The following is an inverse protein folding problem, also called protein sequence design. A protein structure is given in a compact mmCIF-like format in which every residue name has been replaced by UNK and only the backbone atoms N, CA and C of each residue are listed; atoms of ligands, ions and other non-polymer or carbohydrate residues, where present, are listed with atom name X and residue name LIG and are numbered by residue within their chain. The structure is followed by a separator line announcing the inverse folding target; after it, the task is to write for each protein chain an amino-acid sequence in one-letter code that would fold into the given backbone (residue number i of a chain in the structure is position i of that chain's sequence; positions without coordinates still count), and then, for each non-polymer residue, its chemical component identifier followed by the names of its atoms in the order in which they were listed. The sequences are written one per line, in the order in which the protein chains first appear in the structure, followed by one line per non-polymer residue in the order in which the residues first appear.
data_IF_056165311337
#
_entry.id   IF_056165311337
#
_cell.length_a   1.000
_cell.length_b   1.000
_cell.length_c   1.000
_cell.angle_alpha   90.00
_cell.angle_beta   90.00
_cell.angle_gamma   90.00
#
_symmetry.space_group_name_H-M   'P 1'
#
loop_
_entity.id
_entity.type
_entity.pdbx_description
1 polymer ?
#
# COMPACT_ATOMS: atom_id res chain seq x y z
N UNK A 1 -11.84 2.19 8.48
CA UNK A 1 -12.60 3.71 7.92
C UNK A 1 -13.35 3.45 6.33
N UNK A 2 -13.78 4.08 6.07
CA UNK A 2 -14.54 4.12 4.97
C UNK A 2 -14.49 3.29 3.33
N UNK A 3 -12.76 4.05 3.14
CA UNK A 3 -11.87 3.80 1.92
C UNK A 3 -10.45 2.42 2.81
N UNK A 4 -11.49 1.45 3.18
CA UNK A 4 -10.79 0.53 4.01
C UNK A 4 -9.43 -0.26 2.56
N UNK A 5 -8.01 -0.05 2.74
CA UNK A 5 -7.86 -0.60 1.37
C UNK A 5 -7.38 -2.01 1.71
N UNK A 6 -7.21 -2.65 3.12
CA UNK A 6 -7.31 -4.42 3.44
C UNK A 6 -8.84 -5.00 2.95
N UNK A 7 -9.80 -4.03 2.62
CA UNK A 7 -11.40 -4.59 1.93
C UNK A 7 -11.38 -4.26 0.32
N UNK A 8 -10.29 -3.43 -0.11
CA UNK A 8 -10.75 -3.02 -1.27
C UNK A 8 -9.51 -3.69 -1.83
N UNK A 9 -8.65 -4.20 -1.71
CA UNK A 9 -7.26 -5.27 -1.98
C UNK A 9 -6.76 -5.95 -1.16
N UNK A 10 -7.84 -7.17 -0.93
CA UNK A 10 -7.35 -8.27 0.25
C UNK A 10 -5.88 -8.64 -0.28
N UNK A 11 -6.06 -8.78 -1.35
CA UNK A 11 -4.52 -9.94 -2.12
C UNK A 11 -3.07 -8.77 -1.34
N UNK A 12 -3.22 -7.64 -1.30
CA UNK A 12 -2.44 -6.59 -1.62
C UNK A 12 -1.88 -6.26 0.31
N UNK A 13 -3.25 -5.80 0.85
CA UNK A 13 -2.98 -5.14 2.30
C UNK A 13 -3.35 -6.37 3.05
N UNK A 14 -3.14 -6.13 4.16
CA UNK A 14 -3.94 -6.51 5.35
C UNK A 14 -3.94 -6.18 7.05
N UNK A 15 -4.48 -6.52 7.65
CA UNK A 15 -3.95 -5.86 9.05
C UNK A 15 -2.91 -6.52 10.05
N UNK A 16 -1.91 -5.34 10.39
CA UNK A 16 -0.67 -6.62 11.28
C UNK A 16 -1.55 -6.75 12.42
N UNK A 17 -0.91 -7.87 12.94
CA UNK A 17 -2.05 -8.46 14.23
C UNK A 17 -0.99 -7.92 15.46
N UNK A 18 -0.12 -7.28 15.35
CA UNK A 18 -0.28 -6.79 16.74
C UNK A 18 -0.43 -5.04 16.85
N UNK A 19 -1.01 -4.50 15.82
CA UNK A 19 -1.02 -3.09 16.15
C UNK A 19 -2.29 -2.80 15.19
N UNK A 20 -3.11 -3.65 14.68
CA UNK A 20 -3.96 -3.73 14.04
C UNK A 20 -4.47 -2.40 12.73
N UNK A 21 -2.83 -1.79 12.55
CA UNK A 21 -2.54 -1.41 11.79
C UNK A 21 -2.73 -1.67 9.76
N UNK A 22 -3.03 -1.87 9.03
CA UNK A 22 -3.08 -1.98 7.98
C UNK A 22 -1.71 -1.90 7.11
N UNK A 23 -1.12 -2.97 6.55
CA UNK A 23 0.35 -2.70 6.00
C UNK A 23 0.14 -3.65 4.46
N UNK A 24 1.08 -3.41 3.73
CA UNK A 24 0.98 -4.12 2.36
C UNK A 24 1.74 -5.15 3.06
N UNK A 25 0.87 -6.35 2.14
CA UNK A 25 1.39 -7.95 2.12
C UNK A 25 2.49 -8.19 0.57
N UNK A 26 2.04 -7.41 -0.08
CA UNK A 26 2.08 -7.80 -1.53
C UNK A 26 2.81 -6.77 -2.26
N UNK A 27 3.80 -6.80 -3.17
CA UNK A 27 3.65 -5.47 -4.40
C UNK A 27 2.72 -5.67 -4.81
N UNK A 28 2.40 -4.39 -5.22
CA UNK A 28 1.30 -3.80 -6.04
C UNK A 28 2.01 -4.19 -7.59
N UNK A 29 1.32 -5.09 -8.30
CA UNK A 29 1.12 -4.72 -10.05
C UNK A 29 0.39 -3.45 -10.56
N UNK A 30 1.29 -2.78 -11.60
CA UNK A 30 0.86 -1.01 -11.65
C UNK A 30 -0.43 -1.25 -12.19
N UNK A 31 -1.28 -2.31 -12.69
CA UNK A 31 -2.29 -2.19 -13.66
C UNK A 31 -3.52 -2.62 -12.83
N UNK A 32 -3.10 -2.96 -11.17
CA UNK A 32 -4.48 -3.14 -10.47
C UNK A 32 -5.19 -2.55 -10.00
N UNK A 33 -6.35 -2.01 -10.70
CA UNK A 33 -7.01 -0.89 -10.29
C UNK A 33 -7.51 -0.87 -8.84
N UNK A 34 -7.84 -1.76 -8.02
CA UNK A 34 -8.01 -2.19 -7.06
C UNK A 34 -6.99 -1.29 -5.54
N UNK A 35 -5.79 -1.72 -5.98
CA UNK A 35 -4.77 -1.21 -5.65
C UNK A 35 -4.73 0.37 -6.18
N UNK A 36 -4.84 0.88 -6.88
CA UNK A 36 -4.53 2.40 -6.81
C UNK A 36 -5.57 2.58 -6.55
N UNK A 37 -6.87 2.65 -6.59
CA UNK A 37 -7.91 3.22 -5.65
C UNK A 37 -7.89 3.00 -4.19
N UNK A 38 -7.05 2.44 -3.73
CA UNK A 38 -6.95 1.76 -2.41
C UNK A 38 -5.74 2.70 -1.85
N UNK A 39 -4.91 2.65 -2.77
CA UNK A 39 -3.79 4.14 -2.36
C UNK A 39 -4.39 5.72 -3.01
N UNK A 40 -5.10 5.68 -3.87
CA UNK A 40 -5.44 7.44 -4.08
C UNK A 40 -6.95 7.53 -3.28
N UNK A 41 -7.39 6.93 -2.32
CA UNK A 41 -8.21 7.07 -0.93
C UNK A 41 -8.02 6.56 -0.02
N UNK A 42 -6.61 6.28 0.95
CA UNK A 42 -6.12 6.18 1.94
C UNK A 42 -6.51 7.40 2.70
N UNK A 43 -7.36 7.98 3.95
CA UNK A 43 -7.41 9.03 4.08
C UNK A 43 -6.65 9.37 5.32
N UNK A 44 -5.35 8.68 5.05
CA UNK A 44 -3.83 8.50 5.99
C UNK A 44 -3.04 9.52 5.06
N UNK A 45 -2.94 9.18 4.14
CA UNK A 45 -2.28 9.26 2.72
C UNK A 45 -0.76 8.68 3.52
N UNK A 46 -1.14 7.07 3.87
CA UNK A 46 -0.30 6.82 4.34
C UNK A 46 0.42 5.39 3.44
N UNK A 47 0.23 5.36 2.41
CA UNK A 47 0.09 4.20 0.91
C UNK A 47 0.51 4.80 0.09
N UNK A 48 1.58 4.61 -0.82
CA UNK A 48 2.08 5.09 -2.05
C UNK A 48 2.54 4.11 -3.21
N UNK A 49 1.96 4.22 -4.18
CA UNK A 49 2.56 3.21 -5.43
C UNK A 49 4.05 4.81 -5.56
N UNK A 50 5.01 3.63 -5.59
CA UNK A 50 6.41 3.78 -6.01
C UNK A 50 6.53 3.43 -7.40
N UNK A 51 7.68 4.24 -8.07
CA UNK A 51 7.65 3.42 -9.57
C UNK A 51 9.62 2.50 -9.20
N UNK A 52 9.80 1.76 -10.25
CA UNK A 52 10.82 1.03 -9.77
C UNK A 52 12.35 1.92 -9.44
N UNK A 53 12.34 2.88 -10.22
CA UNK A 53 13.71 4.01 -10.01
C UNK A 53 13.15 4.66 -9.05
N UNK A 54 11.82 4.93 -8.26
CA UNK A 54 11.79 5.94 -6.94
C UNK A 54 11.87 4.14 -5.92
N UNK A 55 11.92 3.35 -5.89
CA UNK A 55 12.28 2.18 -5.26
C UNK A 55 13.51 1.80 -4.90
N UNK A 56 14.17 1.94 -5.93
CA UNK A 56 15.82 2.09 -5.58
C UNK A 56 16.23 2.96 -4.78
N UNK A 57 15.78 4.53 -5.26
CA UNK A 57 15.90 5.61 -4.12
C UNK A 57 15.29 5.23 -2.35
N UNK A 58 14.34 4.87 -2.39
CA UNK A 58 14.00 4.57 -0.95
C UNK A 58 14.56 3.71 -0.64
N UNK A 59 15.08 2.42 -0.98
CA UNK A 59 15.98 1.51 -0.33
C UNK A 59 17.37 2.10 0.00
N UNK A 60 17.74 3.05 -0.57
CA UNK A 60 19.21 3.70 -0.55
C UNK A 60 19.26 4.21 0.96
N UNK A 61 17.87 5.18 1.37
CA UNK A 61 17.61 5.77 2.23
C UNK A 61 18.13 5.12 3.58
N UNK A 62 17.11 4.10 3.37
CA UNK A 62 16.79 3.16 4.98
C UNK A 62 18.14 2.34 5.79
N UNK A 63 18.99 2.50 4.31
CA UNK A 63 20.29 1.69 4.52
C UNK A 63 20.97 2.34 6.04
#
# INVERSE_FOLDING_TARGET
CLYSCVKRAPHSFAYAPNTGCAHAIAQGQGEDYQVQLAVGQCPRNCIYYVTPAQRIILEELLE
#
